data_IF_101811684146
#
_entry.id   IF_101811684146
#
_cell.length_a   1.000
_cell.length_b   1.000
_cell.length_c   1.000
_cell.angle_alpha   90.00
_cell.angle_beta   90.00
_cell.angle_gamma   90.00
#
_symmetry.space_group_name_H-M   'P 1'
#
loop_
_entity.id
_entity.type
_entity.pdbx_description
1 polymer ?
#
# COMPACT_ATOMS: atom_id res chain seq x y z
N UNK A 1 15.08 -5.50 -15.38
CA UNK A 1 16.23 -6.29 -15.13
C UNK A 1 17.55 -5.55 -15.22
N UNK A 2 18.65 -5.72 -13.96
CA UNK A 2 19.62 -4.78 -14.54
C UNK A 2 21.00 -5.17 -15.03
N UNK A 3 21.38 -5.13 -16.31
CA UNK A 3 22.05 -6.08 -17.31
C UNK A 3 23.07 -5.90 -16.35
N UNK A 4 23.94 -4.68 -16.08
CA UNK A 4 25.11 -3.94 -15.48
C UNK A 4 25.58 -4.66 -14.39
N UNK A 5 24.49 -4.62 -13.41
CA UNK A 5 24.72 -5.40 -12.41
C UNK A 5 24.44 -7.01 -11.94
N UNK A 6 23.94 -7.50 -13.23
CA UNK A 6 24.07 -9.01 -13.76
C UNK A 6 25.66 -9.54 -14.32
N UNK A 7 26.28 -8.80 -15.16
CA UNK A 7 27.73 -8.98 -15.92
C UNK A 7 28.11 -8.75 -14.51
N UNK A 8 28.37 -7.83 -13.84
CA UNK A 8 29.18 -7.79 -12.59
C UNK A 8 29.36 -9.02 -11.82
N UNK A 9 28.29 -9.24 -11.14
CA UNK A 9 27.85 -10.61 -10.27
C UNK A 9 28.60 -11.87 -11.38
N UNK A 10 28.00 -11.84 -12.71
CA UNK A 10 29.02 -13.58 -13.31
C UNK A 10 30.35 -13.05 -13.84
N UNK A 11 30.93 -12.19 -13.65
CA UNK A 11 32.16 -11.63 -13.32
C UNK A 11 32.89 -12.21 -12.23
N UNK A 12 32.26 -12.00 -11.25
CA UNK A 12 32.31 -12.39 -9.89
C UNK A 12 32.45 -13.90 -9.39
N UNK A 13 31.07 -14.63 -10.28
CA UNK A 13 31.56 -15.55 -10.13
C UNK A 13 32.26 -16.58 -11.17
N UNK A 14 32.58 -16.20 -12.10
CA UNK A 14 33.63 -16.78 -12.68
C UNK A 14 34.88 -16.96 -12.17
N UNK A 15 35.44 -15.55 -12.33
CA UNK A 15 36.37 -15.38 -10.90
C UNK A 15 36.35 -16.43 -9.61
N UNK A 16 35.26 -16.59 -8.84
CA UNK A 16 35.12 -17.73 -7.73
C UNK A 16 35.14 -18.80 -8.00
N UNK A 17 35.02 -19.67 -9.11
CA UNK A 17 34.82 -20.93 -9.43
C UNK A 17 35.93 -21.30 -10.30
N UNK A 18 36.86 -20.54 -10.96
CA UNK A 18 38.11 -20.76 -11.44
C UNK A 18 39.35 -21.55 -11.18
N UNK A 19 39.50 -21.46 -10.00
CA UNK A 19 40.59 -22.25 -9.49
C UNK A 19 39.51 -23.79 -9.63
N UNK A 20 38.09 -23.60 -8.92
CA UNK A 20 37.56 -25.38 -8.99
C UNK A 20 37.20 -25.32 -10.42
N UNK A 21 37.36 -25.22 -11.45
CA UNK A 21 37.29 -25.39 -12.61
C UNK A 21 38.41 -26.06 -13.21
N UNK A 22 39.45 -25.36 -12.89
CA UNK A 22 40.54 -25.41 -13.63
C UNK A 22 41.13 -27.06 -12.98
N UNK A 23 40.73 -27.32 -11.30
CA UNK A 23 40.90 -28.71 -10.98
C UNK A 23 40.20 -29.63 -11.46
N UNK A 24 38.90 -29.53 -11.92
CA UNK A 24 38.03 -30.49 -12.67
C UNK A 24 38.15 -30.93 -13.54
N UNK A 25 39.18 -32.24 -13.90
CA UNK A 25 39.26 -32.86 -15.35
C UNK A 25 38.61 -33.42 -15.88
N UNK A 26 37.15 -33.79 -15.07
CA UNK A 26 36.22 -34.47 -15.69
C UNK A 26 35.40 -33.65 -16.89
N UNK A 27 35.53 -31.78 -17.16
CA UNK A 27 34.92 -30.99 -17.53
C UNK A 27 35.50 -31.51 -19.26
N UNK A 28 36.51 -31.75 -19.37
CA UNK A 28 37.31 -32.32 -20.39
C UNK A 28 37.09 -33.55 -21.36
N UNK A 29 36.37 -34.11 -20.83
CA UNK A 29 35.64 -35.36 -21.38
C UNK A 29 33.84 -35.26 -21.69
N UNK A 30 34.02 -33.61 -21.50
CA UNK A 30 32.48 -33.21 -21.84
C UNK A 30 32.49 -32.30 -22.97
N UNK A 31 32.82 -33.64 -23.71
CA UNK A 31 33.28 -32.40 -25.65
C UNK A 31 34.22 -31.70 -25.67
N UNK A 32 35.05 -31.97 -24.89
CA UNK A 32 36.26 -31.11 -24.54
C UNK A 32 36.29 -29.82 -24.45
N UNK A 33 35.26 -29.66 -23.47
CA UNK A 33 34.87 -28.22 -22.84
C UNK A 33 36.42 -27.67 -21.93
N UNK A 34 37.11 -26.39 -22.35
CA UNK A 34 37.86 -25.91 -22.17
C UNK A 34 37.45 -24.74 -20.79
N UNK A 35 38.85 -24.55 -20.24
CA UNK A 35 38.93 -23.46 -19.44
C UNK A 35 38.12 -22.26 -20.01
N UNK A 36 38.72 -22.08 -21.65
CA UNK A 36 37.97 -20.65 -21.70
C UNK A 36 36.51 -20.63 -22.26
N UNK A 37 36.24 -22.19 -22.64
CA UNK A 37 34.77 -22.43 -23.06
C UNK A 37 33.80 -21.91 -21.41
N UNK A 38 34.42 -22.65 -20.41
CA UNK A 38 34.26 -22.08 -18.88
C UNK A 38 33.79 -20.78 -18.85
N UNK A 39 34.81 -19.81 -19.24
CA UNK A 39 34.74 -18.29 -18.98
C UNK A 39 33.78 -18.09 -19.91
N UNK A 40 33.77 -18.28 -20.83
CA UNK A 40 32.72 -17.74 -22.14
C UNK A 40 31.51 -18.03 -22.20
N UNK A 41 31.00 -19.36 -21.72
CA UNK A 41 29.74 -19.73 -20.99
C UNK A 41 28.88 -18.35 -20.39
N UNK A 42 29.52 -17.59 -19.54
CA UNK A 42 28.81 -16.11 -19.01
C UNK A 42 28.80 -15.43 -19.71
N UNK A 43 29.01 -15.34 -20.96
CA UNK A 43 28.87 -13.91 -21.61
C UNK A 43 28.11 -14.26 -22.70
N UNK A 44 27.74 -13.19 -23.47
CA UNK A 44 26.78 -13.35 -24.30
C UNK A 44 26.70 -13.84 -26.02
N UNK A 45 27.99 -13.78 -26.25
CA UNK A 45 28.45 -15.06 -27.00
C UNK A 45 28.78 -16.24 -26.62
N UNK A 46 27.89 -17.09 -26.54
CA UNK A 46 28.91 -18.98 -26.40
C UNK A 46 27.86 -19.94 -26.87
N UNK A 47 28.55 -20.99 -27.66
CA UNK A 47 27.61 -21.92 -28.16
C UNK A 47 28.73 -23.15 -28.10
N UNK A 48 28.08 -24.08 -27.78
CA UNK A 48 28.84 -25.39 -28.22
C UNK A 48 28.23 -26.65 -27.90
N UNK A 49 28.86 -27.92 -28.02
CA UNK A 49 28.09 -29.24 -27.45
C UNK A 49 27.03 -29.33 -26.28
N UNK A 50 27.33 -28.70 -25.15
CA UNK A 50 27.93 -28.96 -23.92
C UNK A 50 27.06 -28.06 -23.70
N UNK A 51 27.28 -26.92 -23.59
CA UNK A 51 26.47 -25.55 -22.91
C UNK A 51 25.70 -24.84 -24.60
N UNK A 52 24.69 -24.63 -24.53
CA UNK A 52 24.39 -23.68 -25.49
C UNK A 52 23.67 -22.58 -25.96
N UNK A 53 23.99 -21.87 -25.48
CA UNK A 53 24.01 -20.71 -25.00
C UNK A 53 24.92 -19.88 -23.95
N UNK A 54 25.00 -18.44 -24.27
CA UNK A 54 25.99 -18.02 -22.64
C UNK A 54 24.87 -17.56 -21.65
N UNK A 55 25.19 -17.42 -20.83
CA UNK A 55 24.15 -16.98 -19.24
C UNK A 55 24.12 -16.01 -19.74
N UNK A 56 24.78 -14.72 -19.96
CA UNK A 56 24.62 -13.26 -20.10
C UNK A 56 23.55 -13.61 -21.33
N UNK A 57 23.83 -13.91 -22.48
CA UNK A 57 23.18 -14.08 -24.19
C UNK A 57 21.87 -14.91 -23.51
N UNK A 58 21.53 -15.47 -22.64
CA UNK A 58 20.09 -16.15 -22.01
C UNK A 58 19.08 -14.89 -21.37
N UNK A 59 20.05 -13.85 -20.27
CA UNK A 59 19.48 -12.90 -19.52
C UNK A 59 19.08 -12.07 -21.03
N UNK A 60 19.82 -11.85 -21.73
CA UNK A 60 19.55 -10.58 -22.48
C UNK A 60 18.46 -11.05 -23.63
N UNK A 61 17.96 -12.12 -23.93
CA UNK A 61 17.37 -12.31 -24.72
C UNK A 61 16.00 -12.80 -24.10
N UNK A 62 16.39 -13.26 -22.37
CA UNK A 62 14.87 -13.11 -22.05
C UNK A 62 14.22 -11.74 -21.29
N UNK A 63 14.60 -10.43 -21.47
CA UNK A 63 14.74 -9.21 -21.53
C UNK A 63 13.91 -9.07 -22.34
N UNK A 64 14.82 -8.77 -23.75
CA UNK A 64 14.06 -8.42 -24.63
C UNK A 64 12.73 -9.65 -25.04
N UNK A 65 12.96 -11.04 -24.85
CA UNK A 65 11.61 -11.33 -24.80
C UNK A 65 10.36 -11.55 -23.80
N UNK A 66 10.62 -10.44 -22.92
CA UNK A 66 9.51 -10.16 -21.78
C UNK A 66 8.93 -8.51 -22.59
N UNK A 67 9.72 -7.70 -23.33
CA UNK A 67 9.02 -6.34 -23.82
C UNK A 67 8.50 -7.04 -25.14
N UNK A 68 8.66 -8.12 -26.08
CA UNK A 68 7.51 -8.49 -26.93
C UNK A 68 6.69 -9.36 -26.78
N UNK A 69 6.78 -9.83 -25.49
CA UNK A 69 5.25 -10.09 -24.94
C UNK A 69 4.58 -9.75 -24.55
N UNK A 70 4.83 -8.24 -23.91
CA UNK A 70 3.67 -7.08 -23.41
C UNK A 70 3.34 -6.34 -24.95
N UNK A 71 1.90 -6.50 -25.07
CA UNK A 71 1.49 -5.46 -25.80
C UNK A 71 0.44 -4.62 -24.79
N UNK A 72 1.06 -3.89 -24.64
CA UNK A 72 0.43 -2.59 -24.01
C UNK A 72 -0.63 -2.15 -24.62
N UNK A 73 -1.99 -2.01 -24.82
CA UNK A 73 -3.24 -1.73 -25.64
C UNK A 73 -3.12 -0.02 -25.22
N UNK A 74 -2.38 0.70 -25.78
CA UNK A 74 -2.17 2.43 -26.27
C UNK A 74 -3.76 2.75 -25.81
N UNK A 75 -4.22 3.46 -24.96
CA UNK A 75 -5.68 4.21 -24.74
C UNK A 75 -6.49 3.35 -23.22
N UNK A 76 -5.85 1.93 -22.71
CA UNK A 76 -6.67 1.51 -21.86
C UNK A 76 -6.32 2.56 -20.32
N UNK A 77 -7.36 2.56 -19.98
CA UNK A 77 -7.14 3.04 -18.44
C UNK A 77 -8.06 2.01 -17.81
N UNK A 78 -7.29 1.51 -16.41
CA UNK A 78 -7.47 0.80 -15.72
C UNK A 78 -7.56 0.83 -14.17
N UNK A 79 -8.49 0.95 -13.47
CA UNK A 79 -8.50 1.27 -12.09
C UNK A 79 -8.63 -0.10 -11.52
N UNK A 80 -7.49 -0.31 -11.04
CA UNK A 80 -6.77 -1.58 -10.23
C UNK A 80 -7.46 -1.54 -8.76
N UNK A 81 -7.10 -0.53 -8.10
CA UNK A 81 -7.26 -0.39 -6.12
C UNK A 81 -8.23 1.12 -6.03
N UNK A 82 -8.99 1.20 -5.35
CA UNK A 82 -9.10 2.04 -4.36
C UNK A 82 -9.63 2.24 -3.42
N UNK A 83 -9.70 3.07 -2.51
CA UNK A 83 -9.96 2.91 -1.12
C UNK A 83 -10.26 4.44 -0.16
N UNK A 84 -10.96 4.54 1.03
CA UNK A 84 -11.01 5.68 1.44
C UNK A 84 -10.41 4.92 2.65
N UNK A 85 -8.95 5.09 3.71
CA UNK A 85 -8.52 5.00 4.80
C UNK A 85 -9.45 4.81 5.91
N UNK A 86 -10.83 5.83 6.11
CA UNK A 86 -11.64 6.06 7.17
C UNK A 86 -12.88 5.76 6.91
N UNK A 87 -13.75 4.37 7.12
CA UNK A 87 -14.89 4.05 6.50
C UNK A 87 -16.21 5.26 7.51
N UNK A 88 -15.13 5.50 9.01
CA UNK A 88 -16.06 6.32 9.73
C UNK A 88 -15.87 7.59 9.86
N UNK A 89 -16.33 8.94 9.67
CA UNK A 89 -15.67 9.78 9.18
C UNK A 89 -16.82 11.50 9.94
N UNK A 90 -16.09 12.31 10.66
CA UNK A 90 -17.30 13.45 11.28
C UNK A 90 -17.32 14.30 9.99
N UNK A 91 -18.80 14.94 10.38
CA UNK A 91 -19.47 16.14 9.51
C UNK A 91 -17.99 17.26 9.94
N UNK A 92 -17.15 17.69 8.62
CA UNK A 92 -16.68 18.66 8.52
C UNK A 92 -15.23 18.45 8.29
N UNK A 93 -15.02 16.74 8.16
CA UNK A 93 -13.67 16.14 8.19
C UNK A 93 -13.63 16.11 6.69
N UNK A 94 -12.50 15.72 6.33
CA UNK A 94 -11.82 16.06 4.87
C UNK A 94 -12.27 14.43 5.24
N UNK A 95 -12.71 13.41 3.69
CA UNK A 95 -12.66 12.38 3.18
C UNK A 95 -11.26 12.19 2.49
N UNK A 96 -10.65 11.64 2.32
CA UNK A 96 -9.24 11.48 1.60
C UNK A 96 -9.41 9.68 0.44
N UNK A 97 -9.83 10.14 -0.36
CA UNK A 97 -10.12 8.64 -1.27
C UNK A 97 -8.79 8.76 -1.96
N UNK A 98 -7.95 7.76 -2.24
CA UNK A 98 -6.85 7.18 -2.52
C UNK A 98 -7.28 5.98 -3.76
N UNK A 99 -6.80 6.29 -5.21
CA UNK A 99 -7.08 5.18 -6.25
C UNK A 99 -6.12 5.26 -7.01
N UNK A 100 -5.41 3.59 -7.28
CA UNK A 100 -4.49 3.21 -8.20
C UNK A 100 -4.79 2.91 -9.70
N UNK A 101 -4.45 3.79 -10.74
CA UNK A 101 -4.90 3.68 -12.14
C UNK A 101 -3.71 3.36 -12.99
N UNK A 102 -3.44 2.73 -13.58
CA UNK A 102 -2.95 2.34 -14.78
C UNK A 102 -3.46 2.98 -16.37
N UNK A 103 -2.49 3.52 -16.43
CA UNK A 103 -2.87 4.19 -18.22
C UNK A 103 -3.27 5.61 -18.17
N UNK A 104 -3.22 6.94 -18.70
CA UNK A 104 -4.12 8.21 -18.98
C UNK A 104 -5.24 8.61 -19.19
N UNK A 105 -6.08 8.69 -18.30
CA UNK A 105 -7.51 9.57 -18.37
C UNK A 105 -7.41 10.72 -18.84
N UNK A 106 -8.76 10.68 -20.09
CA UNK A 106 -8.76 12.09 -20.02
C UNK A 106 -9.46 12.99 -19.43
N UNK A 107 -10.25 12.19 -18.20
CA UNK A 107 -11.00 12.52 -17.27
C UNK A 107 -11.59 11.00 -16.27
N UNK A 108 -11.24 11.98 -15.08
CA UNK A 108 -11.03 10.88 -14.03
C UNK A 108 -11.49 11.66 -12.64
N UNK A 109 -13.02 10.78 -12.56
CA UNK A 109 -13.42 12.10 -11.45
C UNK A 109 -14.06 10.69 -10.47
N UNK A 110 -14.29 10.83 -9.19
CA UNK A 110 -15.21 10.09 -8.08
C UNK A 110 -16.43 11.09 -7.91
N UNK A 111 -17.08 9.99 -7.80
CA UNK A 111 -18.96 10.16 -7.66
C UNK A 111 -19.23 9.71 -6.31
N UNK A 112 -20.20 11.05 -5.38
CA UNK A 112 -20.30 10.38 -4.35
C UNK A 112 -22.05 11.03 -3.86
N UNK A 113 -22.80 10.39 -3.33
CA UNK A 113 -24.11 10.61 -2.92
C UNK A 113 -24.56 10.07 -1.68
N UNK A 114 -25.55 10.88 -0.68
CA UNK A 114 -25.38 10.09 0.56
C UNK A 114 -27.19 9.96 0.35
N UNK A 115 -27.44 8.44 1.01
CA UNK A 115 -28.48 7.68 0.95
C UNK A 115 -29.85 8.48 0.85
N UNK A 116 -30.75 8.05 -0.19
CA UNK A 116 -31.98 8.99 -0.47
C UNK A 116 -31.64 10.00 -0.92
N UNK A 117 -30.32 10.22 -1.73
CA UNK A 117 -30.29 11.45 -2.65
C UNK A 117 -30.57 11.41 -3.70
N UNK A 118 -31.20 12.68 -4.73
CA UNK A 118 -31.69 12.53 -6.11
C UNK A 118 -30.19 12.80 -7.00
N UNK A 119 -29.76 12.60 -6.29
CA UNK A 119 -28.60 12.84 -7.97
C UNK A 119 -26.81 12.76 -6.95
N UNK A 120 -25.86 12.67 -8.03
CA UNK A 120 -24.96 12.74 -7.44
C UNK A 120 -24.18 13.83 -7.36
N UNK A 121 -22.54 14.16 -6.28
CA UNK A 121 -21.88 15.34 -6.73
C UNK A 121 -20.86 14.43 -7.16
N UNK A 122 -19.86 15.42 -7.64
CA UNK A 122 -18.97 14.79 -8.48
C UNK A 122 -17.38 15.66 -8.27
N UNK A 123 -16.36 14.81 -7.77
CA UNK A 123 -14.70 15.57 -7.51
C UNK A 123 -13.89 14.90 -8.43
N UNK A 124 -12.84 15.85 -8.98
CA UNK A 124 -11.88 15.29 -10.08
C UNK A 124 -10.87 14.67 -8.94
N UNK A 125 -10.45 13.27 -9.51
CA UNK A 125 -9.33 12.31 -8.92
C UNK A 125 -7.76 13.34 -9.23
N UNK A 126 -6.44 13.85 -8.68
CA UNK A 126 -5.59 14.26 -9.22
C UNK A 126 -4.49 13.68 -9.33
N UNK A 127 -3.78 13.12 -10.10
CA UNK A 127 -2.45 12.22 -10.07
C UNK A 127 -1.15 12.65 -9.07
N UNK A 128 -1.34 11.95 -7.73
CA UNK A 128 -0.41 12.16 -6.62
C UNK A 128 0.40 10.99 -6.36
N UNK A 129 1.54 10.88 -7.16
CA UNK A 129 1.85 9.19 -6.91
C UNK A 129 2.70 9.71 -5.67
N UNK A 130 3.26 8.44 -4.88
CA UNK A 130 4.41 8.11 -4.16
C UNK A 130 5.34 7.45 -4.78
N UNK A 131 6.13 8.51 -5.17
CA UNK A 131 7.58 7.54 -6.00
C UNK A 131 8.53 6.80 -4.64
N UNK A 132 8.28 7.16 -3.70
CA UNK A 132 9.23 6.57 -2.62
C UNK A 132 8.71 5.27 -1.65
N UNK A 133 7.80 5.34 -2.06
CA UNK A 133 7.19 3.56 -1.95
C UNK A 133 7.25 2.71 -2.21
N UNK A 134 7.22 1.36 -1.84
CA UNK A 134 7.99 -0.04 -2.39
C UNK A 134 6.99 -0.31 -3.55
N UNK A 135 5.50 -0.03 -3.01
CA UNK A 135 4.20 -0.59 -3.87
C UNK A 135 4.62 0.39 -4.86
N UNK A 136 3.89 -0.86 -5.70
CA UNK A 136 3.67 -0.16 -7.20
C UNK A 136 2.27 0.78 -7.47
N UNK A 137 1.04 0.02 -7.21
CA UNK A 137 0.13 1.18 -6.50
C UNK A 137 0.67 2.88 -6.30
N UNK A 138 1.38 2.85 -5.66
CA UNK A 138 1.28 4.06 -4.80
C UNK A 138 2.18 5.06 -5.98
N UNK A 139 2.82 4.42 -7.05
CA UNK A 139 3.29 5.10 -8.33
C UNK A 139 2.31 5.74 -9.31
N UNK A 140 1.45 4.93 -9.04
CA UNK A 140 0.21 4.83 -10.13
C UNK A 140 -1.01 5.79 -9.42
N UNK A 141 -0.61 6.48 -8.05
CA UNK A 141 -1.97 6.90 -7.20
C UNK A 141 -2.14 8.44 -7.74
N UNK A 142 -3.98 8.35 -7.21
CA UNK A 142 -4.25 9.47 -7.96
C UNK A 142 -5.05 9.67 -6.43
N UNK A 143 -5.48 10.78 -6.21
CA UNK A 143 -6.36 11.40 -5.36
C UNK A 143 -7.83 12.29 -4.69
N UNK A 144 -8.50 12.31 -3.89
CA UNK A 144 -9.94 13.40 -4.74
C UNK A 144 -10.12 13.56 -2.88
N UNK A 145 -9.69 14.43 -2.45
CA UNK A 145 -10.62 15.08 -1.42
C UNK A 145 -12.30 15.32 -1.13
N UNK A 146 -12.97 15.08 -0.53
CA UNK A 146 -14.62 15.29 -0.28
C UNK A 146 -14.65 15.71 0.95
N UNK A 147 -15.95 17.05 1.39
CA UNK A 147 -16.30 17.15 2.34
C UNK A 147 -17.69 17.37 2.70
N UNK A 148 -18.25 15.93 3.53
CA UNK A 148 -19.25 16.15 3.20
C UNK A 148 -19.52 16.58 4.40
N UNK A 149 -21.49 17.54 4.10
CA UNK A 149 -21.69 18.37 4.82
C UNK A 149 -23.14 17.97 5.92
N UNK A 150 -23.11 16.59 6.02
CA UNK A 150 -24.24 16.39 6.92
C UNK A 150 -24.13 14.94 7.37
N UNK A 151 -24.43 14.38 8.57
CA UNK A 151 -24.53 13.20 8.62
C UNK A 151 -25.03 12.22 7.80
N UNK A 152 -24.66 10.82 7.94
CA UNK A 152 -25.63 9.72 7.22
C UNK A 152 -24.69 8.93 6.55
N UNK A 153 -25.42 7.50 5.73
CA UNK A 153 -24.27 6.86 4.79
C UNK A 153 -24.26 7.20 3.43
N UNK A 154 -23.43 6.82 2.83
CA UNK A 154 -22.82 7.66 1.86
C UNK A 154 -22.46 6.57 1.06
N UNK A 155 -22.20 6.32 -0.55
CA UNK A 155 -22.17 5.92 -1.63
C UNK A 155 -21.22 6.13 -2.45
N UNK A 156 -19.89 5.53 -2.70
CA UNK A 156 -19.04 6.65 -4.11
C UNK A 156 -18.64 5.61 -4.58
N UNK A 157 -18.05 5.73 -6.05
CA UNK A 157 -17.43 4.82 -6.73
C UNK A 157 -17.10 5.64 -7.84
N UNK A 158 -15.93 5.52 -8.73
CA UNK A 158 -14.84 6.18 -9.81
C UNK A 158 -15.53 5.69 -10.84
N UNK A 159 -15.10 6.86 -12.06
CA UNK A 159 -15.28 6.59 -13.36
C UNK A 159 -14.29 7.30 -14.20
N UNK A 160 -13.49 6.63 -14.80
CA UNK A 160 -12.86 7.65 -15.50
C UNK A 160 -12.65 6.87 -17.02
N UNK A 161 -12.28 7.77 -18.26
CA UNK A 161 -12.05 8.13 -19.64
C UNK A 161 -11.28 8.26 -20.08
N UNK A 162 -10.71 7.20 -21.02
CA UNK A 162 -9.74 7.56 -22.06
C UNK A 162 -10.01 6.61 -23.49
N UNK A 163 -9.69 7.30 -24.59
CA UNK A 163 -9.91 7.36 -26.13
C UNK A 163 -11.16 6.85 -26.60
N UNK A 164 -12.25 7.04 -25.38
CA UNK A 164 -13.66 6.56 -25.55
C UNK A 164 -14.35 5.75 -24.50
N UNK A 165 -13.23 4.97 -24.28
CA UNK A 165 -13.26 3.89 -23.31
C UNK A 165 -13.64 4.61 -21.88
N UNK A 166 -14.73 3.34 -21.48
CA UNK A 166 -14.42 3.89 -19.93
C UNK A 166 -14.52 2.98 -18.81
N UNK A 167 -14.12 3.48 -17.82
CA UNK A 167 -13.82 2.42 -16.72
C UNK A 167 -14.25 2.58 -15.42
N UNK A 168 -14.38 1.76 -14.42
CA UNK A 168 -15.36 2.32 -13.21
C UNK A 168 -14.93 1.38 -12.25
N UNK A 169 -14.75 1.78 -10.54
CA UNK A 169 -14.27 1.14 -9.87
C UNK A 169 -15.32 1.79 -8.32
N UNK A 170 -16.38 0.83 -8.18
CA UNK A 170 -16.06 -0.75 -8.23
C UNK A 170 -16.96 -1.13 -9.49
N UNK A 171 -16.76 -2.26 -9.98
CA UNK A 171 -17.15 -2.89 -11.30
C UNK A 171 -18.61 -2.84 -11.47
N UNK A 172 -18.67 -2.86 -10.26
CA UNK A 172 -20.87 -3.79 -9.83
C UNK A 172 -20.75 -2.48 -8.41
N UNK A 173 -21.96 -2.25 -8.17
CA UNK A 173 -22.59 -1.47 -7.09
C UNK A 173 -21.70 -0.09 -6.32
N UNK A 174 -21.64 0.26 -5.21
CA UNK A 174 -20.89 1.16 -4.97
C UNK A 174 -19.94 1.16 -3.75
N UNK A 175 -18.82 1.32 -3.37
CA UNK A 175 -18.00 1.77 -2.06
C UNK A 175 -19.51 2.25 -0.92
N UNK A 176 -19.08 2.93 0.41
CA UNK A 176 -19.70 3.40 1.34
C UNK A 176 -18.77 3.88 2.55
N UNK A 177 -19.57 4.59 2.90
CA UNK A 177 -18.70 5.19 3.93
C UNK A 177 -20.07 5.98 4.91
N UNK A 178 -19.53 6.29 6.30
CA UNK A 178 -20.25 6.11 7.57
C UNK A 178 -19.87 8.17 7.61
N UNK A 179 -21.04 9.04 7.34
CA UNK A 179 -20.63 10.12 8.30
C UNK A 179 -21.54 10.63 9.51
N UNK A 180 -20.74 10.63 10.54
CA UNK A 180 -21.42 10.96 11.88
C UNK A 180 -21.27 12.31 12.25
N UNK A 181 -22.18 13.01 12.41
CA UNK A 181 -22.57 14.26 13.43
C UNK A 181 -21.37 14.22 14.37
N UNK A 182 -21.03 15.48 14.25
CA UNK A 182 -20.11 16.38 15.29
C UNK A 182 -20.40 16.15 16.54
N UNK A 183 -20.36 14.78 17.34
CA UNK A 183 -20.33 14.97 18.53
C UNK A 183 -20.25 15.70 19.52
N UNK A 184 -21.20 16.54 20.11
CA UNK A 184 -21.04 18.12 20.70
C UNK A 184 -19.59 17.98 21.29
N UNK A 185 -18.51 18.53 21.34
CA UNK A 185 -17.54 18.26 22.72
C UNK A 185 -17.41 17.58 23.58
N UNK A 186 -16.81 16.50 22.97
CA UNK A 186 -16.76 15.17 24.02
C UNK A 186 -15.54 15.45 24.97
N UNK A 187 -15.58 15.99 26.06
CA UNK A 187 -14.94 16.71 26.97
C UNK A 187 -13.52 15.69 27.36
N UNK A 188 -13.57 14.83 26.79
CA UNK A 188 -12.47 13.79 26.98
C UNK A 188 -12.11 13.36 25.51
N UNK A 189 -10.06 13.80 25.10
CA UNK A 189 -9.52 13.44 24.32
C UNK A 189 -8.37 12.41 24.38
N UNK A 190 -7.94 11.77 23.21
CA UNK A 190 -6.78 11.13 23.36
C UNK A 190 -5.71 11.94 23.08
N UNK A 191 -5.22 12.31 24.40
CA UNK A 191 -3.84 13.18 24.38
C UNK A 191 -2.67 12.70 24.12
N UNK A 192 -2.21 11.40 24.51
CA UNK A 192 -0.93 10.84 24.05
C UNK A 192 -1.19 9.65 23.92
N UNK A 193 -0.19 9.27 22.56
CA UNK A 193 -0.08 7.65 21.93
C UNK A 193 1.53 7.13 22.41
N UNK A 194 1.48 5.86 23.14
CA UNK A 194 2.90 5.54 23.13
C UNK A 194 2.56 3.94 22.72
N UNK A 195 2.95 3.55 21.62
CA UNK A 195 3.32 2.51 20.76
C UNK A 195 4.48 2.31 20.86
N UNK A 196 4.81 0.55 21.19
CA UNK A 196 6.32 0.27 21.31
C UNK A 196 6.97 0.62 22.57
N UNK A 197 6.53 0.67 23.56
CA UNK A 197 7.33 0.64 24.38
C UNK A 197 8.12 0.38 24.79
N UNK A 198 9.45 0.48 25.62
CA UNK A 198 10.55 -0.34 26.39
C UNK A 198 10.94 0.16 27.41
N UNK A 199 10.29 1.24 27.69
CA UNK A 199 11.15 2.15 29.08
C UNK A 199 10.20 2.87 29.37
N UNK A 200 8.80 3.20 29.24
CA UNK A 200 8.12 4.37 30.46
C UNK A 200 6.70 3.67 30.82
N UNK A 201 6.20 4.13 31.73
CA UNK A 201 5.44 3.53 32.23
C UNK A 201 5.00 1.98 32.37
N UNK A 202 6.59 1.07 33.01
CA UNK A 202 6.53 -0.03 33.32
C UNK A 202 4.66 -0.46 34.35
N UNK A 203 4.68 -1.77 34.09
CA UNK A 203 3.17 -1.98 34.56
C UNK A 203 3.29 -2.76 36.03
N UNK A 204 2.41 -3.28 36.88
CA UNK A 204 3.18 -4.20 38.03
C UNK A 204 3.78 -5.32 37.75
N UNK A 205 3.71 -6.11 36.38
CA UNK A 205 4.24 -6.85 36.15
C UNK A 205 5.48 -7.18 35.90
N UNK A 206 6.00 -5.78 35.53
CA UNK A 206 7.32 -5.29 35.10
C UNK A 206 7.04 -5.42 33.48
N UNK A 207 6.57 -5.45 32.74
CA UNK A 207 6.39 -5.11 31.20
C UNK A 207 5.86 -3.49 30.89
N UNK A 208 5.92 -3.71 29.49
CA UNK A 208 6.17 -2.27 28.80
C UNK A 208 5.21 -2.66 27.66
N UNK A 209 3.91 -1.91 28.38
CA UNK A 209 2.62 -2.09 27.53
C UNK A 209 2.64 -0.77 26.74
N UNK A 210 2.24 -0.90 25.51
CA UNK A 210 1.20 0.03 24.69
C UNK A 210 0.23 1.11 25.80
N UNK A 211 0.42 2.50 25.56
CA UNK A 211 -0.21 3.15 26.18
C UNK A 211 -0.56 4.55 25.97
N UNK A 212 -2.03 4.96 26.21
CA UNK A 212 -2.91 6.06 25.82
C UNK A 212 -3.18 6.79 26.96
N UNK A 213 -2.63 8.07 26.86
CA UNK A 213 -3.62 8.93 27.66
C UNK A 213 -4.73 9.37 27.21
N UNK A 214 -5.68 10.06 28.31
CA UNK A 214 -7.11 10.57 28.24
C UNK A 214 -6.96 11.87 28.68
N UNK A 215 -7.89 12.58 28.29
CA UNK A 215 -7.31 14.42 28.99
C UNK A 215 -8.31 14.67 29.13
N UNK A 216 -9.39 14.81 30.04
CA UNK A 216 -10.55 15.92 30.11
C UNK A 216 -10.41 17.41 29.78
N UNK A 217 -10.43 17.80 28.66
CA UNK A 217 -9.89 19.36 28.79
C UNK A 217 -11.30 20.53 29.03
N UNK A 218 -12.86 19.59 29.25
CA UNK A 218 -13.65 20.59 30.57
C UNK A 218 -13.38 20.85 31.00
N UNK A 219 -14.56 21.87 31.52
CA UNK A 219 -14.43 22.19 33.02
C UNK A 219 -15.33 21.88 33.89
N UNK A 220 -15.87 20.15 33.65
CA UNK A 220 -16.55 19.45 34.37
C UNK A 220 -16.34 18.14 34.44
N UNK A 221 -16.25 16.94 35.71
CA UNK A 221 -15.87 15.75 36.07
C UNK A 221 -16.82 15.12 34.76
N UNK A 222 -15.94 13.86 33.96
CA UNK A 222 -16.56 13.04 33.30
C UNK A 222 -16.45 11.73 33.95
N UNK A 223 -17.50 10.62 33.76
CA UNK A 223 -17.06 9.27 34.13
C UNK A 223 -17.43 8.50 32.76
N UNK A 224 -16.20 7.72 32.65
CA UNK A 224 -16.58 6.71 31.95
C UNK A 224 -16.44 5.31 32.07
N UNK A 225 -17.25 5.30 33.35
CA UNK A 225 -17.77 4.12 33.61
C UNK A 225 -18.29 3.29 32.59
N UNK A 226 -18.57 2.23 32.45
CA UNK A 226 -18.91 0.99 31.10
C UNK A 226 -18.93 1.82 29.99
N UNK A 227 -18.09 2.94 29.72
CA UNK A 227 -17.89 3.19 28.47
C UNK A 227 -16.56 2.45 27.60
N UNK A 228 -16.18 1.96 26.36
CA UNK A 228 -15.08 1.54 25.77
C UNK A 228 -14.09 1.94 24.82
N UNK A 229 -12.96 1.16 24.97
CA UNK A 229 -12.10 1.44 23.61
C UNK A 229 -12.01 0.64 22.59
N UNK A 230 -11.72 0.88 21.58
CA UNK A 230 -11.73 -0.11 20.31
C UNK A 230 -10.79 0.44 19.61
N UNK A 231 -9.97 -0.28 18.52
CA UNK A 231 -8.92 -0.34 17.58
C UNK A 231 -10.09 -1.06 16.52
N UNK A 232 -11.31 -1.56 16.66
CA UNK A 232 -11.76 -2.37 15.63
C UNK A 232 -13.12 -1.55 15.26
N UNK A 233 -13.24 -0.77 14.10
CA UNK A 233 -14.62 0.17 13.49
C UNK A 233 -16.11 -1.01 13.53
N UNK A 234 -15.80 -1.97 13.35
CA UNK A 234 -17.05 -3.39 13.38
C UNK A 234 -17.27 -3.75 14.84
N UNK A 235 -16.03 -3.66 15.93
CA UNK A 235 -16.55 -3.76 17.36
C UNK A 235 -16.22 -2.89 18.50
N UNK A 236 -17.42 -1.61 18.45
CA UNK A 236 -16.86 -0.88 19.63
C UNK A 236 -17.13 -0.57 20.76
N UNK A 237 -17.58 -1.91 21.06
CA UNK A 237 -17.57 -3.16 22.73
C UNK A 237 -16.21 -3.40 23.15
N UNK A 238 -14.91 -3.73 22.26
CA UNK A 238 -14.18 -4.39 22.39
C UNK A 238 -13.44 -4.45 23.56
N UNK A 239 -13.17 -3.59 23.97
CA UNK A 239 -12.32 -3.59 25.81
C UNK A 239 -13.38 -2.24 26.60
N UNK A 240 -13.92 -2.66 27.51
CA UNK A 240 -15.09 -2.15 28.29
C UNK A 240 -14.00 -1.54 30.12
N UNK A 241 -14.32 0.12 30.09
CA UNK A 241 -13.99 0.54 31.15
C UNK A 241 -14.58 0.09 32.43
N UNK A 242 -14.18 -0.14 33.83
CA UNK A 242 -14.91 -0.85 35.00
C UNK A 242 -16.03 0.27 35.12
N UNK A 243 -16.83 -0.57 35.44
CA UNK A 243 -18.24 -0.25 35.29
C UNK A 243 -18.94 0.61 36.63
N UNK A 244 -18.37 1.27 37.12
CA UNK A 244 -17.89 2.26 37.72
C UNK A 244 -16.60 2.69 38.61
N UNK A 245 -16.88 4.02 39.13
CA UNK A 245 -15.25 4.81 39.65
C UNK A 245 -14.44 5.25 38.80
N UNK A 246 -15.13 5.34 37.40
CA UNK A 246 -13.52 5.88 36.36
C UNK A 246 -14.38 7.26 35.94
N UNK A 247 -13.73 7.86 36.49
CA UNK A 247 -13.85 9.52 36.53
C UNK A 247 -12.30 10.53 36.34
N UNK A 248 -12.65 11.42 35.31
CA UNK A 248 -11.61 12.11 34.97
C UNK A 248 -11.91 13.73 35.73
N UNK A 249 -11.20 14.27 36.76
CA UNK A 249 -11.33 15.57 37.18
C UNK A 249 -11.18 16.45 35.95
N UNK A 250 -11.92 18.01 36.38
CA UNK A 250 -11.48 19.01 34.92
C UNK A 250 -9.91 19.60 34.60
N UNK A 251 -9.68 19.05 33.81
CA UNK A 251 -7.87 19.45 33.55
C UNK A 251 -7.29 17.86 33.47
N UNK A 252 -7.58 16.99 34.06
CA UNK A 252 -6.82 16.04 34.51
C UNK A 252 -6.77 14.81 33.40
N UNK A 253 -6.03 13.48 33.62
CA UNK A 253 -5.81 12.79 32.67
C UNK A 253 -5.84 11.28 33.74
#
# INVERSE_FOLDING_TARGET
MNLDTLQTNMEFFVDYLYTAAEEDIYRTLDYGFTLDDFVNSYGYDFQNAHVKQGIMEFFSHRETSLDNQINFEDGSTVIYEAGIENNIMVVGDTVNMAASLFGSPSNFHMFYAKEGATGWNSEPVIFSPDTLSDLIEDHDRWTADIAPDSAGHYYWYLFATSEGVSERYPVYDFMSFEVIDQVAAQPVVINELLAINETTNMDEAGEYDDWIELWNYSDVHVDLSGHYLTDINDNLEKWQFPDTGVVIDPGEF
#
